data_IF_274799052237
#
_entry.id   IF_274799052237
#
_cell.length_a   1.000
_cell.length_b   1.000
_cell.length_c   1.000
_cell.angle_alpha   90.00
_cell.angle_beta   90.00
_cell.angle_gamma   90.00
#
_symmetry.space_group_name_H-M   'P 1'
#
loop_
_entity.id
_entity.type
_entity.pdbx_description
1 polymer ?
#
# COMPACT_ATOMS: atom_id res chain seq x y z
N UNK A 1 -2.37 51.30 23.86
CA UNK A 1 -1.25 50.51 24.39
C UNK A 1 -1.54 49.92 25.53
N UNK A 2 -2.76 50.45 25.88
CA UNK A 2 -3.11 50.09 27.53
C UNK A 2 -3.82 48.36 27.65
N UNK A 3 -4.57 48.38 26.33
CA UNK A 3 -5.31 46.71 26.17
C UNK A 3 -4.13 45.33 26.58
N UNK A 4 -2.94 45.57 26.05
CA UNK A 4 -1.93 44.31 26.11
C UNK A 4 -1.15 44.50 27.90
N UNK A 5 -1.71 45.78 28.55
CA UNK A 5 -0.75 45.73 29.37
C UNK A 5 -1.61 44.85 31.08
N UNK A 6 -2.72 44.30 30.56
CA UNK A 6 -4.01 43.05 31.52
C UNK A 6 -4.30 42.22 30.74
N UNK A 7 -3.48 41.20 29.95
CA UNK A 7 -3.86 39.93 29.28
C UNK A 7 -3.26 39.12 30.41
N UNK A 8 -3.63 38.76 30.69
CA UNK A 8 -3.66 37.18 31.96
C UNK A 8 -2.86 36.45 31.07
N UNK A 9 -1.71 35.80 31.69
CA UNK A 9 -0.91 35.00 30.83
C UNK A 9 -1.20 34.09 29.97
N UNK A 10 -2.39 33.36 30.82
CA UNK A 10 -3.09 32.07 30.50
C UNK A 10 -4.00 32.37 28.98
N UNK A 11 -4.24 33.46 28.55
CA UNK A 11 -4.53 34.26 26.90
C UNK A 11 -3.47 34.07 25.91
N UNK A 12 -2.18 33.99 26.56
CA UNK A 12 -1.42 33.73 24.90
C UNK A 12 -1.72 32.30 24.50
N UNK A 13 -2.20 31.29 25.69
CA UNK A 13 -2.11 29.92 25.24
C UNK A 13 -3.79 29.94 24.52
N UNK A 14 -4.42 30.52 24.64
CA UNK A 14 -5.31 30.65 23.82
C UNK A 14 -5.11 31.50 22.30
N UNK A 15 -4.32 32.24 22.14
CA UNK A 15 -4.11 32.84 20.91
C UNK A 15 -3.26 31.74 19.99
N UNK A 16 -2.62 31.26 21.15
CA UNK A 16 -1.43 29.96 20.17
C UNK A 16 -2.33 28.53 19.84
N UNK A 17 -3.62 28.36 20.47
CA UNK A 17 -4.15 27.48 20.11
C UNK A 17 -4.99 27.99 19.31
N UNK A 18 -5.42 29.36 19.11
CA UNK A 18 -6.38 29.51 17.84
C UNK A 18 -5.20 29.93 16.56
N UNK A 19 -4.36 30.23 16.26
CA UNK A 19 -3.10 30.11 15.53
C UNK A 19 -3.16 28.66 14.97
N UNK A 20 -2.62 27.79 16.11
CA UNK A 20 -2.58 26.42 15.98
C UNK A 20 -3.59 25.85 14.74
N UNK A 21 -4.82 25.91 15.25
CA UNK A 21 -6.02 25.86 14.86
C UNK A 21 -6.13 26.27 13.57
N UNK A 22 -6.33 27.51 13.03
CA UNK A 22 -6.02 27.57 11.42
C UNK A 22 -4.66 27.29 10.63
N UNK A 23 -3.43 26.72 11.11
CA UNK A 23 -2.69 26.06 10.77
C UNK A 23 -2.93 24.82 10.32
N UNK A 24 -3.33 24.15 11.03
CA UNK A 24 -3.95 22.59 11.06
C UNK A 24 -5.03 22.93 9.74
N UNK A 25 -6.04 23.81 9.27
CA UNK A 25 -6.72 24.08 7.83
C UNK A 25 -5.73 23.95 7.18
N UNK A 26 -4.47 24.32 6.84
CA UNK A 26 -4.05 24.47 5.79
C UNK A 26 -3.31 23.20 5.66
N UNK A 27 -3.05 22.39 6.50
CA UNK A 27 -2.43 20.90 6.30
C UNK A 27 -2.85 20.29 5.33
N UNK A 28 -2.24 19.90 4.15
CA UNK A 28 -2.62 18.67 3.35
C UNK A 28 -2.45 17.04 3.65
N UNK A 29 -1.53 17.13 4.56
CA UNK A 29 -0.75 15.93 5.30
C UNK A 29 -1.48 15.70 6.31
N UNK A 30 -1.84 13.84 6.73
CA UNK A 30 -2.78 14.02 7.43
C UNK A 30 -1.56 13.67 9.05
N UNK A 31 -0.67 13.39 8.78
CA UNK A 31 0.20 13.17 10.09
C UNK A 31 0.78 14.52 10.29
N UNK A 32 0.84 15.42 10.03
CA UNK A 32 1.73 16.72 10.34
C UNK A 32 0.18 17.35 11.28
N UNK A 33 -1.27 17.65 10.41
CA UNK A 33 -2.06 18.02 11.19
C UNK A 33 -3.22 16.77 12.33
N UNK A 34 -2.41 15.60 12.54
CA UNK A 34 -2.75 15.24 13.59
C UNK A 34 -1.84 15.87 14.66
N UNK A 35 -0.65 16.28 14.69
CA UNK A 35 0.45 16.59 15.32
C UNK A 35 0.28 18.06 16.05
N UNK A 36 -0.17 18.95 15.03
CA UNK A 36 -0.50 20.46 14.96
C UNK A 36 -1.74 20.57 15.86
N UNK A 37 -2.48 19.25 15.55
CA UNK A 37 -4.25 19.19 16.39
C UNK A 37 -3.90 19.31 17.83
N UNK A 38 -2.69 18.23 18.30
CA UNK A 38 -2.66 17.68 19.73
C UNK A 38 -2.16 18.57 20.31
N UNK A 39 -0.87 19.33 19.54
CA UNK A 39 -0.62 21.16 20.15
C UNK A 39 -1.27 22.06 20.35
N UNK A 40 -2.57 22.34 19.41
CA UNK A 40 -3.67 23.03 19.72
C UNK A 40 -4.50 23.05 20.72
N UNK A 41 -4.83 21.51 20.86
CA UNK A 41 -5.65 20.83 22.00
C UNK A 41 -4.75 21.13 23.43
N UNK A 42 -3.16 20.75 23.61
CA UNK A 42 -2.58 21.29 24.38
C UNK A 42 -2.43 22.35 25.06
N UNK A 43 -2.66 23.71 23.85
CA UNK A 43 -2.92 24.77 24.78
C UNK A 43 -4.39 24.99 24.95
N UNK A 44 -4.98 24.61 24.41
CA UNK A 44 -6.67 25.15 24.85
C UNK A 44 -6.85 24.71 26.49
N UNK A 45 -6.06 22.71 26.78
CA UNK A 45 -6.08 22.59 28.37
C UNK A 45 -5.24 23.31 28.62
N UNK A 46 -4.66 24.15 28.80
CA UNK A 46 -3.87 25.23 29.43
C UNK A 46 -4.47 26.61 29.96
N UNK A 47 -4.96 27.08 28.66
CA UNK A 47 -5.70 27.86 28.56
C UNK A 47 -6.97 27.96 29.42
N UNK A 48 -7.90 26.49 29.55
CA UNK A 48 -9.05 26.61 30.13
C UNK A 48 -8.98 26.11 31.60
N UNK A 49 -7.73 24.91 31.94
CA UNK A 49 -7.70 25.41 33.35
C UNK A 49 -7.10 26.45 34.08
N UNK A 50 -6.72 27.06 33.29
CA UNK A 50 -5.95 28.55 34.24
C UNK A 50 -7.44 29.17 34.42
N UNK A 51 -7.77 29.42 33.44
CA UNK A 51 -9.24 30.37 32.88
C UNK A 51 -10.41 29.68 33.81
N UNK A 52 -10.51 28.94 34.37
CA UNK A 52 -11.43 27.81 34.95
C UNK A 52 -13.03 27.81 33.72
N UNK A 53 -12.24 27.36 32.18
CA UNK A 53 -13.48 27.35 31.46
C UNK A 53 -13.20 26.00 31.36
N UNK A 54 -14.52 25.04 32.12
CA UNK A 54 -14.43 23.84 32.24
C UNK A 54 -14.97 23.22 30.94
N UNK A 55 -16.09 23.61 30.30
CA UNK A 55 -16.57 22.84 28.92
C UNK A 55 -15.31 22.66 27.92
N UNK A 56 -14.55 23.87 27.66
CA UNK A 56 -13.52 23.80 26.81
C UNK A 56 -12.41 22.65 27.32
N UNK A 57 -11.86 22.97 28.81
CA UNK A 57 -11.51 21.88 29.41
C UNK A 57 -11.74 20.65 29.30
N UNK A 58 -12.84 20.12 28.79
CA UNK A 58 -13.32 18.56 28.91
C UNK A 58 -13.02 18.34 27.54
N UNK A 59 -13.73 19.01 26.60
CA UNK A 59 -13.88 18.63 25.25
C UNK A 59 -12.26 18.58 24.77
N UNK A 60 -11.17 19.37 25.16
CA UNK A 60 -9.72 19.04 24.47
C UNK A 60 -9.20 18.30 25.35
N UNK A 61 -9.67 18.02 26.58
CA UNK A 61 -9.19 16.47 27.49
C UNK A 61 -9.45 15.06 26.71
N UNK A 62 -10.88 15.05 26.12
CA UNK A 62 -11.06 14.17 25.04
C UNK A 62 -10.40 14.36 24.03
N UNK A 63 -10.79 15.39 22.99
CA UNK A 63 -9.79 15.28 21.99
C UNK A 63 -8.63 14.87 21.57
N UNK A 64 -7.32 15.38 23.22
CA UNK A 64 -6.26 15.17 22.80
C UNK A 64 -6.02 13.57 22.78
N UNK A 65 -6.39 12.22 23.62
CA UNK A 65 -6.16 11.18 23.49
C UNK A 65 -6.85 10.44 22.50
N UNK A 66 -8.27 11.01 21.58
CA UNK A 66 -8.08 10.45 20.64
C UNK A 66 -7.33 10.87 19.27
N UNK A 67 -6.86 12.07 18.86
CA UNK A 67 -5.81 12.48 18.16
C UNK A 67 -4.45 11.55 18.44
N UNK A 68 -3.92 11.38 19.57
CA UNK A 68 -3.24 10.52 19.97
C UNK A 68 -3.20 9.06 19.45
N UNK A 69 -4.84 8.65 19.54
CA UNK A 69 -4.58 7.16 19.27
C UNK A 69 -4.48 6.99 17.80
N UNK A 70 -5.14 7.98 16.59
CA UNK A 70 -5.35 8.43 15.51
C UNK A 70 -4.12 8.57 14.82
N UNK A 71 -3.53 9.41 15.67
CA UNK A 71 -1.88 9.21 15.02
C UNK A 71 -1.13 8.32 14.81
N UNK A 72 -1.00 7.58 16.06
CA UNK A 72 -0.41 6.09 16.55
C UNK A 72 -0.94 5.02 15.20
N UNK A 73 -2.20 4.97 15.45
CA UNK A 73 -2.83 4.36 14.16
C UNK A 73 -2.02 4.24 12.63
N UNK A 74 -1.78 5.72 12.39
CA UNK A 74 -1.31 6.47 11.26
C UNK A 74 0.11 5.77 10.93
N UNK A 75 0.51 6.12 11.60
CA UNK A 75 2.41 5.75 12.17
C UNK A 75 2.55 4.54 12.16
N UNK A 76 1.87 3.65 12.46
CA UNK A 76 1.47 1.81 12.55
C UNK A 76 1.43 1.31 10.97
N UNK A 77 0.62 1.72 10.15
CA UNK A 77 0.09 1.86 9.05
C UNK A 77 1.18 2.08 7.99
N UNK A 78 1.90 3.24 8.23
CA UNK A 78 3.06 3.78 7.10
C UNK A 78 4.32 3.02 7.61
N UNK A 79 4.77 2.75 8.73
CA UNK A 79 5.68 1.77 9.45
C UNK A 79 5.80 -0.02 8.51
N UNK A 80 4.51 -0.22 8.54
CA UNK A 80 3.80 -1.93 8.18
C UNK A 80 4.15 -1.39 6.80
N UNK A 81 3.78 -0.56 5.91
CA UNK A 81 3.93 -0.06 4.50
C UNK A 81 5.22 -0.22 4.16
N UNK A 82 6.40 0.53 4.68
CA UNK A 82 7.44 -0.12 4.69
C UNK A 82 8.30 -0.87 4.87
N UNK A 83 7.78 -1.66 6.21
CA UNK A 83 8.44 -2.90 6.01
C UNK A 83 7.77 -4.18 4.96
N UNK A 84 6.72 -3.55 4.59
CA UNK A 84 5.68 -4.73 3.34
C UNK A 84 6.81 -4.29 2.12
N UNK A 85 7.46 -3.47 1.90
CA UNK A 85 8.34 -2.64 1.08
C UNK A 85 9.63 -3.37 0.92
N UNK A 86 10.17 -4.07 2.06
CA UNK A 86 11.07 -4.70 1.75
C UNK A 86 11.68 -6.38 2.16
N UNK A 87 10.22 -6.73 2.80
CA UNK A 87 10.35 -8.23 2.50
C UNK A 87 9.74 -8.94 1.61
N UNK A 88 10.44 -9.96 1.31
CA UNK A 88 9.89 -11.36 0.28
C UNK A 88 8.83 -11.51 0.77
N UNK A 89 8.25 -11.53 2.12
CA UNK A 89 7.32 -12.15 2.62
C UNK A 89 5.75 -11.50 2.63
N UNK A 90 5.43 -11.40 0.80
CA UNK A 90 4.35 -10.28 1.03
C UNK A 90 3.00 -10.66 0.43
N UNK A 91 2.88 -11.96 0.21
CA UNK A 91 1.84 -12.93 0.15
C UNK A 91 1.32 -13.79 1.25
N UNK A 92 2.19 -13.87 2.38
CA UNK A 92 1.06 -14.59 3.19
C UNK A 92 0.26 -14.18 3.97
N UNK A 93 0.20 -12.94 3.91
CA UNK A 93 -1.95 -12.42 4.48
C UNK A 93 -2.78 -12.68 3.56
N UNK A 94 -2.29 -12.84 2.34
CA UNK A 94 -3.33 -13.02 1.06
C UNK A 94 -3.93 -14.93 0.91
N UNK A 95 -3.43 -15.78 1.55
CA UNK A 95 -3.26 -16.60 1.22
C UNK A 95 -4.49 -17.19 2.13
N UNK A 96 -4.94 -16.86 3.23
CA UNK A 96 -6.28 -17.07 3.25
C UNK A 96 -7.35 -16.91 2.82
N UNK A 97 -8.02 -15.97 1.75
CA UNK A 97 -8.35 -15.85 0.53
C UNK A 97 -8.44 -16.73 -0.37
N UNK A 98 -6.90 -17.48 -0.53
CA UNK A 98 -6.59 -18.19 -2.06
C UNK A 98 -7.28 -19.45 -1.81
N UNK A 99 -7.73 -19.68 -2.98
CA UNK A 99 -7.58 -21.50 -3.35
C UNK A 99 -6.91 -22.33 -3.74
N UNK A 100 -6.77 -23.30 -3.16
CA UNK A 100 -5.59 -24.26 -3.51
C UNK A 100 -5.45 -25.26 -4.81
N UNK A 101 -4.90 -25.20 -5.69
CA UNK A 101 -5.02 -26.35 -6.55
C UNK A 101 -3.75 -26.28 -6.98
N UNK A 102 -3.78 -27.69 -7.60
CA UNK A 102 -2.49 -29.07 -8.05
C UNK A 102 -2.46 -29.02 -9.63
N UNK A 103 -1.41 -28.76 -9.77
CA UNK A 103 -1.14 -29.07 -11.31
C UNK A 103 -0.22 -30.28 -11.64
N UNK A 104 -0.56 -30.89 -12.50
CA UNK A 104 0.56 -32.04 -13.10
C UNK A 104 1.45 -31.57 -14.17
N UNK A 105 2.83 -31.70 -14.04
CA UNK A 105 3.56 -31.66 -15.41
C UNK A 105 2.84 -31.46 -16.39
N UNK A 106 3.15 -30.46 -17.86
CA UNK A 106 2.50 -30.44 -19.16
C UNK A 106 1.11 -29.88 -18.95
N UNK A 107 0.49 -30.02 -17.84
CA UNK A 107 -0.64 -28.65 -17.78
C UNK A 107 -0.43 -27.40 -17.98
N UNK A 108 -1.24 -26.75 -18.93
CA UNK A 108 -1.18 -25.63 -18.82
C UNK A 108 -2.21 -24.59 -17.95
N UNK A 109 -2.17 -23.65 -17.32
CA UNK A 109 -2.65 -23.06 -15.91
C UNK A 109 -3.51 -21.93 -17.00
N UNK A 110 -3.07 -21.14 -17.82
CA UNK A 110 -3.52 -20.22 -19.15
C UNK A 110 -2.88 -20.50 -20.33
N UNK A 111 -3.61 -19.83 -21.27
CA UNK A 111 -3.31 -19.51 -22.48
C UNK A 111 -2.93 -17.68 -22.85
N UNK A 112 -2.23 -17.98 -23.70
CA UNK A 112 -2.30 -16.50 -24.22
C UNK A 112 -3.47 -15.92 -25.05
N UNK A 113 -3.87 -14.71 -24.73
CA UNK A 113 -4.93 -14.13 -25.04
C UNK A 113 -6.10 -14.74 -24.74
N UNK A 114 -6.36 -15.44 -23.71
CA UNK A 114 -7.17 -15.98 -22.94
C UNK A 114 -7.83 -14.74 -21.55
N UNK A 115 -8.67 -14.31 -21.37
CA UNK A 115 -9.80 -13.83 -20.48
C UNK A 115 -8.76 -14.26 -19.25
N UNK A 116 -8.95 -12.74 -18.31
CA UNK A 116 -7.82 -12.93 -17.28
C UNK A 116 -8.74 -12.72 -16.42
N UNK A 117 -9.03 -13.92 -15.01
CA UNK A 117 -10.15 -13.82 -14.60
C UNK A 117 -9.34 -13.98 -12.55
N UNK A 118 -8.09 -14.75 -12.45
CA UNK A 118 -7.75 -15.15 -11.56
C UNK A 118 -6.10 -14.70 -11.94
N UNK A 119 -5.44 -14.40 -10.34
CA UNK A 119 -4.12 -14.38 -10.32
C UNK A 119 -3.55 -15.76 -9.31
N UNK A 120 -2.35 -15.86 -9.94
CA UNK A 120 -1.87 -17.48 -9.38
C UNK A 120 -0.41 -17.11 -8.44
N UNK A 121 -0.28 -17.92 -7.41
CA UNK A 121 0.57 -17.74 -6.20
C UNK A 121 1.26 -19.04 -6.40
N UNK A 122 2.59 -18.93 -6.84
CA UNK A 122 3.21 -20.78 -6.62
C UNK A 122 3.83 -20.78 -5.57
N UNK A 123 3.48 -22.00 -4.86
CA UNK A 123 3.90 -22.36 -3.62
C UNK A 123 4.78 -23.89 -3.48
N UNK A 124 4.70 -24.48 -5.02
CA UNK A 124 5.92 -25.62 -5.08
C UNK A 124 5.81 -26.19 -6.58
N UNK A 125 6.55 -26.55 -7.12
CA UNK A 125 6.74 -26.97 -8.34
C UNK A 125 7.50 -25.95 -9.26
N UNK A 126 7.56 -26.18 -10.40
CA UNK A 126 8.20 -25.05 -11.81
C UNK A 126 7.36 -24.82 -12.55
N UNK A 127 7.30 -23.60 -13.18
CA UNK A 127 6.34 -23.32 -14.47
C UNK A 127 7.09 -22.46 -15.13
N UNK A 128 6.59 -22.13 -16.37
CA UNK A 128 7.11 -21.29 -17.18
C UNK A 128 6.24 -20.59 -18.03
N UNK A 129 6.88 -19.26 -18.40
CA UNK A 129 5.70 -18.66 -19.35
C UNK A 129 6.65 -19.38 -21.09
N UNK A 130 5.46 -19.80 -21.62
CA UNK A 130 6.26 -20.55 -22.84
C UNK A 130 6.86 -20.01 -24.15
N UNK A 131 6.25 -18.57 -24.39
CA UNK A 131 6.31 -17.62 -24.88
C UNK A 131 7.79 -16.71 -24.98
N UNK A 132 8.33 -16.55 -23.36
CA UNK A 132 9.38 -16.21 -23.11
C UNK A 132 10.74 -16.73 -22.57
N UNK A 133 10.31 -18.52 -22.76
CA UNK A 133 10.90 -18.92 -21.55
C UNK A 133 11.10 -19.29 -20.09
N UNK A 134 10.94 -17.60 -19.65
CA UNK A 134 10.58 -17.28 -18.02
C UNK A 134 10.32 -18.46 -17.25
N UNK A 135 11.35 -18.52 -16.46
CA UNK A 135 10.43 -19.45 -15.05
C UNK A 135 10.06 -19.00 -14.37
N UNK A 136 8.93 -19.55 -13.65
CA UNK A 136 7.88 -18.76 -12.53
C UNK A 136 8.48 -19.56 -11.40
N UNK A 137 9.15 -19.66 -10.56
CA UNK A 137 9.71 -20.36 -8.97
C UNK A 137 8.12 -19.95 -8.26
N UNK A 138 8.62 -21.19 -7.10
CA UNK A 138 7.37 -20.81 -5.68
C UNK A 138 8.11 -19.82 -5.24
N UNK A 139 7.09 -19.12 -4.45
CA UNK A 139 6.92 -17.52 -3.91
C UNK A 139 6.66 -16.72 -4.84
N UNK A 140 6.46 -16.87 -5.88
CA UNK A 140 6.54 -15.97 -7.18
C UNK A 140 4.97 -15.79 -7.54
N UNK A 141 4.09 -14.95 -8.11
CA UNK A 141 3.09 -14.64 -9.05
C UNK A 141 3.20 -14.16 -10.33
N UNK A 142 2.09 -14.74 -10.95
CA UNK A 142 2.02 -14.71 -12.01
C UNK A 142 0.24 -14.32 -12.49
N UNK A 143 0.26 -13.94 -13.74
CA UNK A 143 -1.32 -13.44 -14.10
C UNK A 143 -1.18 -12.09 -13.59
N UNK A 144 -0.39 -11.23 -13.04
CA UNK A 144 -0.51 -9.91 -12.06
C UNK A 144 -0.47 -8.93 -13.29
N UNK A 145 0.15 -8.91 -14.60
CA UNK A 145 -0.10 -7.75 -15.67
C UNK A 145 -1.23 -8.08 -16.03
N UNK A 146 -2.40 -9.14 -16.42
CA UNK A 146 -3.54 -8.84 -17.08
C UNK A 146 -4.64 -7.87 -16.06
N UNK A 147 -4.63 -8.20 -14.57
CA UNK A 147 -5.40 -7.27 -13.76
C UNK A 147 -4.83 -6.04 -14.04
N UNK A 148 -3.73 -5.40 -14.55
CA UNK A 148 -3.70 -3.66 -14.82
C UNK A 148 -3.63 -3.73 -16.38
N UNK A 149 -4.07 -4.49 -17.00
CA UNK A 149 -4.23 -4.57 -18.33
C UNK A 149 -5.33 -4.09 -18.72
N UNK A 150 -5.29 -3.16 -19.95
CA UNK A 150 -7.25 -2.73 -20.00
C UNK A 150 -7.98 -3.40 -20.90
N UNK A 151 -7.38 -4.47 -21.60
CA UNK A 151 -8.08 -5.79 -22.21
C UNK A 151 -8.53 -6.80 -21.05
N UNK A 152 -7.66 -7.17 -20.24
CA UNK A 152 -7.84 -8.19 -18.84
C UNK A 152 -7.44 -9.34 -19.59
N UNK A 153 -6.68 -9.26 -21.05
CA UNK A 153 -5.97 -10.73 -21.51
C UNK A 153 -5.21 -11.19 -20.93
N UNK A 154 -4.28 -12.34 -21.37
CA UNK A 154 -3.49 -13.12 -20.82
C UNK A 154 -1.89 -12.75 -22.07
N UNK A 155 -1.24 -12.40 -21.15
CA UNK A 155 0.02 -11.99 -22.41
C UNK A 155 0.74 -13.03 -22.69
N UNK A 156 0.87 -14.26 -22.15
CA UNK A 156 1.32 -15.36 -22.08
C UNK A 156 0.47 -16.55 -21.61
N UNK A 157 1.47 -18.06 -22.17
CA UNK A 157 0.96 -19.16 -21.55
C UNK A 157 1.60 -19.49 -20.46
N UNK A 158 1.02 -19.51 -19.31
CA UNK A 158 1.66 -20.61 -18.50
C UNK A 158 1.43 -22.26 -18.42
N UNK A 159 3.04 -22.56 -18.70
CA UNK A 159 2.57 -24.26 -18.34
C UNK A 159 3.48 -24.33 -17.20
N UNK A 160 3.07 -25.92 -16.68
CA UNK A 160 3.54 -26.59 -15.46
C UNK A 160 4.80 -27.31 -15.66
N UNK A 161 5.97 -27.43 -15.55
CA UNK A 161 7.45 -27.65 -16.15
C UNK A 161 7.34 -29.37 -15.12
N UNK A 162 7.43 -28.69 -13.70
CA UNK A 162 7.29 -29.61 -12.83
C UNK A 162 6.07 -29.87 -11.72
N UNK A 163 5.68 -30.70 -11.18
CA UNK A 163 4.21 -30.91 -10.42
C UNK A 163 4.31 -30.15 -9.46
N UNK A 164 3.10 -29.50 -9.06
CA UNK A 164 3.64 -28.67 -8.18
C UNK A 164 2.01 -28.09 -7.61
N UNK A 165 2.20 -26.77 -6.50
CA UNK A 165 0.65 -26.55 -5.78
C UNK A 165 0.99 -24.68 -6.18
N UNK A 166 -0.18 -24.43 -6.60
CA UNK A 166 -0.91 -22.85 -6.49
C UNK A 166 -1.43 -22.57 -5.94
N UNK A 167 -1.39 -21.40 -5.51
CA UNK A 167 -3.02 -20.45 -4.85
C UNK A 167 -3.22 -19.92 -5.89
N UNK A 168 -4.70 -19.92 -5.61
CA UNK A 168 -6.01 -18.94 -7.32
C UNK A 168 -6.52 -18.01 -6.17
N UNK A 169 -6.40 -16.66 -6.39
CA UNK A 169 -7.52 -15.81 -6.30
C UNK A 169 -7.74 -15.17 -6.94
N UNK A 170 -9.43 -14.92 -7.49
CA UNK A 170 -10.14 -14.34 -8.12
C UNK A 170 -9.44 -12.58 -7.78
N UNK A 171 -9.67 -12.01 -9.48
CA UNK A 171 -9.58 -10.81 -9.70
C UNK A 171 -10.38 -9.41 -8.89
N UNK A 172 -11.46 -10.10 -8.83
CA UNK A 172 -12.61 -9.41 -7.39
C UNK A 172 -12.16 -9.36 -6.25
N UNK A 173 -11.90 -10.39 -6.39
CA UNK A 173 -11.27 -9.87 -4.73
C UNK A 173 -9.88 -10.05 -4.23
N UNK A 174 -9.10 -9.43 -5.23
CA UNK A 174 -7.76 -9.08 -5.52
C UNK A 174 -8.30 -7.47 -5.45
N UNK A 175 -9.38 -6.84 -6.51
CA UNK A 175 -10.01 -5.41 -6.26
C UNK A 175 -10.32 -5.53 -4.86
N UNK A 176 -10.93 -6.06 -4.20
CA UNK A 176 -11.55 -6.16 -2.85
C UNK A 176 -10.52 -5.42 -1.83
N UNK A 177 -9.47 -6.75 -1.97
CA UNK A 177 -8.40 -6.36 -0.99
C UNK A 177 -7.79 -4.93 -1.23
N UNK A 178 -7.41 -4.53 -2.44
CA UNK A 178 -6.61 -3.16 -2.85
C UNK A 178 -7.67 -2.20 -2.66
N UNK A 179 -9.22 -2.46 -2.33
CA UNK A 179 -9.65 -1.22 -1.80
C UNK A 179 -9.68 -1.00 0.25
N UNK A 180 -9.87 -2.07 0.15
CA UNK A 180 -9.44 -2.52 1.99
C UNK A 180 -8.31 -2.08 2.56
N UNK A 181 -7.14 -2.09 1.66
CA UNK A 181 -5.96 -2.64 2.02
C UNK A 181 -4.91 -1.62 1.72
N UNK A 182 -4.53 -0.26 2.04
CA UNK A 182 -4.09 0.24 0.97
C UNK A 182 -2.48 -0.27 1.06
N UNK A 183 -1.94 -0.80 1.85
CA UNK A 183 -0.71 -1.09 1.98
C UNK A 183 -0.15 -2.34 0.79
N UNK A 184 -1.66 -3.18 0.49
CA UNK A 184 -1.58 -4.15 -0.72
C UNK A 184 -1.57 -3.63 -1.95
N UNK A 185 -2.26 -1.97 -2.17
CA UNK A 185 -2.10 -1.62 -3.33
C UNK A 185 -0.82 -0.90 -4.07
N UNK A 186 0.01 -0.52 -2.98
CA UNK A 186 1.32 -0.35 -3.38
C UNK A 186 2.50 -1.67 -3.19
N UNK A 187 2.25 -2.80 -2.59
CA UNK A 187 2.90 -4.24 -3.16
C UNK A 187 2.70 -4.14 -4.43
N UNK A 188 1.45 -4.34 -4.45
CA UNK A 188 1.15 -4.57 -5.96
C UNK A 188 1.53 -3.89 -7.13
N UNK A 189 1.51 -2.46 -6.77
CA UNK A 189 2.34 -1.32 -7.91
C UNK A 189 3.81 -1.90 -8.47
N UNK A 190 4.58 -1.78 -6.94
CA UNK A 190 5.58 -2.31 -7.04
C UNK A 190 5.99 -3.75 -7.87
N UNK A 191 5.40 -4.67 -7.45
CA UNK A 191 5.31 -5.88 -8.00
C UNK A 191 4.79 -5.91 -10.08
N UNK A 192 3.77 -5.05 -9.82
CA UNK A 192 3.56 -4.65 -11.86
C UNK A 192 4.54 -4.27 -12.22
N UNK A 193 4.95 -3.09 -11.51
CA UNK A 193 5.93 -2.38 -12.30
C UNK A 193 7.93 -3.06 -12.23
N UNK A 194 8.17 -3.65 -10.91
CA UNK A 194 9.30 -4.37 -10.97
C UNK A 194 9.54 -5.47 -12.69
N UNK A 195 8.51 -5.84 -12.56
CA UNK A 195 8.13 -6.99 -14.06
C UNK A 195 7.61 -6.00 -15.25
N UNK A 196 7.33 -4.84 -15.12
CA UNK A 196 7.46 -4.32 -16.72
C UNK A 196 9.03 -4.39 -16.81
N UNK A 197 9.63 -3.60 -15.67
CA UNK A 197 10.78 -2.89 -15.97
C UNK A 197 11.40 -4.04 -16.41
N UNK A 198 11.76 -5.44 -15.85
CA UNK A 198 12.41 -6.65 -16.32
C UNK A 198 11.96 -6.96 -17.40
N UNK A 199 11.00 -7.16 -18.38
CA UNK A 199 10.39 -6.75 -19.57
C UNK A 199 11.05 -6.21 -20.38
N UNK A 200 11.56 -4.68 -19.54
CA UNK A 200 11.74 -3.68 -21.02
C UNK A 200 13.56 -4.05 -20.94
N UNK A 201 14.47 -4.31 -19.96
CA UNK A 201 15.72 -4.36 -20.13
C UNK A 201 15.94 -6.29 -20.40
N UNK A 202 14.75 -6.69 -21.07
CA UNK A 202 15.24 -7.94 -21.51
C UNK A 202 14.73 -7.82 -23.11
N UNK A 203 13.78 -7.31 -23.60
CA UNK A 203 13.78 -6.72 -24.83
C UNK A 203 14.89 -5.74 -25.16
N UNK A 204 14.93 -4.79 -24.36
CA UNK A 204 16.32 -4.06 -24.86
C UNK A 204 17.77 -4.88 -25.35
N UNK A 205 18.17 -5.90 -24.22
CA UNK A 205 18.82 -7.09 -24.32
C UNK A 205 19.28 -7.62 -25.72
N UNK A 206 17.64 -8.29 -26.00
CA UNK A 206 17.16 -9.29 -27.32
C UNK A 206 17.58 -8.06 -28.67
N UNK A 207 17.43 -6.76 -28.62
CA UNK A 207 16.99 -6.23 -30.12
C UNK A 207 18.79 -5.74 -30.06
N UNK A 208 19.24 -5.44 -28.26
CA UNK A 208 21.18 -5.37 -28.64
C UNK A 208 21.62 -6.54 -29.50
N UNK A 209 21.41 -7.68 -29.28
CA UNK A 209 21.61 -9.00 -29.76
C UNK A 209 21.47 -9.12 -31.08
N UNK A 210 20.45 -8.55 -31.30
CA UNK A 210 19.57 -8.69 -33.17
C UNK A 210 20.46 -7.38 -33.81
N UNK A 211 20.94 -6.04 -33.71
CA UNK A 211 21.84 -5.38 -33.88
C UNK A 211 23.10 -5.76 -34.09
N UNK A 212 23.91 -7.13 -33.31
CA UNK A 212 25.10 -7.43 -33.64
C UNK A 212 25.09 -8.40 -34.56
N UNK A 213 24.36 -8.95 -34.30
CA UNK A 213 24.01 -10.41 -35.65
C UNK A 213 23.65 -9.18 -36.87
N UNK A 214 23.01 -8.34 -37.28
CA UNK A 214 23.13 -7.89 -38.22
C UNK A 214 24.68 -7.23 -38.89
N UNK A 215 25.05 -6.79 -38.51
CA UNK A 215 26.72 -6.28 -38.55
C UNK A 215 27.86 -6.93 -39.12
#
# INVERSE_FOLDING_TARGET
MEFFQKLDWFLYFAYAGVASSVITSYMKTMIPLRVVSMACNSFFIIYAFAGHVYPTLFLNFILLPLNAWRLWEMIQLTRKVGAAVEGDRSFDWLKPFMARRTFQAGEILFRKGDEADALYYMISGRFRLVETGIEILPGQVAGELALVAKDQKRTQTLECVEAGEVMVTSYSQVKQIYYQNPEFGFYFLRLTSARLFQNIARLEDELAACRIKAT
#
